data_IF_481052887969
#
_entry.id   IF_481052887969
#
_cell.length_a   1.000
_cell.length_b   1.000
_cell.length_c   1.000
_cell.angle_alpha   90.00
_cell.angle_beta   90.00
_cell.angle_gamma   90.00
#
_symmetry.space_group_name_H-M   'P 1'
#
loop_
_entity.id
_entity.type
_entity.pdbx_description
1 polymer ?
#
# COMPACT_ATOMS: atom_id res chain seq x y z
N UNK A 1 -19.96 8.97 12.38
CA UNK A 1 -18.83 8.32 11.57
C UNK A 1 -17.74 9.28 10.41
N UNK A 2 -17.47 10.25 10.81
CA UNK A 2 -16.63 10.75 9.54
C UNK A 2 -15.79 10.44 8.96
N UNK A 3 -15.95 9.95 7.53
CA UNK A 3 -14.83 9.35 6.63
C UNK A 3 -13.92 10.37 6.74
N UNK A 4 -12.92 9.95 6.52
CA UNK A 4 -11.82 10.69 6.64
C UNK A 4 -12.04 11.86 4.95
N UNK A 5 -11.50 13.09 5.20
CA UNK A 5 -11.58 13.45 3.81
C UNK A 5 -10.29 13.43 2.69
N UNK A 6 -10.49 12.27 2.38
CA UNK A 6 -10.09 12.09 1.01
C UNK A 6 -9.60 13.73 -0.25
N UNK A 7 -8.84 13.56 -0.32
CA UNK A 7 -8.42 14.46 -1.22
C UNK A 7 -8.74 13.86 -2.49
N UNK A 8 -9.33 14.29 -4.12
CA UNK A 8 -8.74 13.18 -5.01
C UNK A 8 -7.94 13.42 -5.56
N UNK A 9 -6.52 13.84 -5.23
CA UNK A 9 -4.99 14.17 -5.24
C UNK A 9 -4.44 12.87 -4.72
N UNK A 10 -5.43 12.62 -3.15
CA UNK A 10 -4.42 11.67 -2.38
C UNK A 10 -3.94 10.53 -2.95
N UNK A 11 -2.58 10.31 -2.59
CA UNK A 11 -1.98 9.02 -2.98
C UNK A 11 -1.81 7.70 -2.12
N UNK A 12 -2.67 7.07 -3.04
CA UNK A 12 -3.28 5.56 -1.67
C UNK A 12 -2.80 4.36 -2.47
N UNK A 13 -1.61 3.50 -1.58
CA UNK A 13 -1.10 2.34 -1.49
C UNK A 13 -2.22 1.53 -1.09
N UNK A 14 -2.65 0.47 -2.13
CA UNK A 14 -3.84 -0.69 -1.26
C UNK A 14 -2.63 -1.73 -1.53
N UNK A 15 -2.54 -2.20 -0.28
CA UNK A 15 -1.64 -3.11 0.31
C UNK A 15 -2.68 -4.29 0.98
N UNK A 16 -1.82 -5.95 1.00
CA UNK A 16 -2.55 -6.77 1.52
C UNK A 16 -2.30 -6.80 3.04
N UNK A 17 -3.39 -6.94 3.82
CA UNK A 17 -2.95 -6.98 5.15
C UNK A 17 -3.31 -8.44 5.47
N UNK A 18 -1.98 -9.56 5.87
CA UNK A 18 -1.90 -10.99 5.80
C UNK A 18 -3.15 -11.59 6.71
N UNK A 19 -3.38 -11.15 7.63
CA UNK A 19 -3.42 -11.90 9.09
C UNK A 19 -4.68 -10.85 9.89
N UNK A 20 -6.41 -11.28 10.71
CA UNK A 20 -6.65 -10.06 11.48
C UNK A 20 -6.05 -9.75 12.60
N UNK A 21 -4.80 -10.56 13.09
CA UNK A 21 -3.65 -10.33 14.14
C UNK A 21 -2.80 -9.18 13.53
N UNK A 22 -2.29 -8.70 12.02
CA UNK A 22 -1.63 -7.50 11.29
C UNK A 22 -2.84 -6.49 11.62
N UNK A 23 -3.79 -7.00 11.29
CA UNK A 23 -4.79 -5.34 11.82
C UNK A 23 -5.14 -4.84 12.74
N UNK A 24 -5.30 -5.92 13.89
CA UNK A 24 -4.85 -5.31 15.31
C UNK A 24 -4.12 -4.44 15.71
N UNK A 25 -2.46 -5.17 15.20
CA UNK A 25 -1.49 -4.23 15.30
C UNK A 25 -1.26 -2.73 14.68
N UNK A 26 -1.83 -2.88 13.61
CA UNK A 26 -2.59 -1.69 12.90
C UNK A 26 -2.73 -0.49 13.31
N UNK A 27 -4.52 -1.74 13.53
CA UNK A 27 -4.96 -0.70 14.67
C UNK A 27 -4.82 0.14 15.73
N UNK A 28 -4.08 -1.16 17.11
CA UNK A 28 -4.00 -1.03 18.20
C UNK A 28 -2.07 0.08 18.52
N UNK A 29 -1.31 -0.75 17.80
CA UNK A 29 0.29 0.19 18.07
C UNK A 29 0.22 0.87 16.38
N UNK A 30 -0.27 1.11 15.68
CA UNK A 30 -0.54 2.25 14.72
C UNK A 30 0.65 1.93 13.61
N UNK A 31 1.42 0.72 13.04
CA UNK A 31 2.04 -0.03 12.00
C UNK A 31 1.80 -1.30 11.51
N UNK A 32 2.10 -1.24 10.26
CA UNK A 32 2.26 -2.05 9.47
C UNK A 32 3.84 -2.17 8.59
N UNK A 33 3.91 -3.90 8.30
CA UNK A 33 5.07 -4.10 8.47
C UNK A 33 4.74 -4.69 6.76
N UNK A 34 6.19 -4.66 6.04
CA UNK A 34 6.22 -4.88 4.64
C UNK A 34 7.36 -5.78 3.81
N UNK A 35 8.04 -6.82 3.92
CA UNK A 35 9.18 -7.65 3.86
C UNK A 35 9.88 -6.55 2.46
N UNK A 36 10.96 -6.47 2.95
CA UNK A 36 12.09 -5.56 1.95
C UNK A 36 11.70 -5.86 0.76
N UNK A 37 11.76 -6.95 0.30
CA UNK A 37 12.51 -7.94 -0.90
C UNK A 37 11.17 -7.57 -1.68
N UNK A 38 9.88 -7.41 -0.83
CA UNK A 38 8.75 -7.51 -1.84
C UNK A 38 7.92 -5.83 -2.07
N UNK A 39 8.73 -5.07 -1.43
CA UNK A 39 8.43 -3.77 -1.08
C UNK A 39 8.18 -3.13 -2.41
N UNK A 40 6.62 -2.15 -2.61
CA UNK A 40 6.37 -1.09 -4.04
C UNK A 40 7.98 -0.11 -3.31
N UNK A 41 8.43 0.07 -4.77
CA UNK A 41 9.32 1.01 -5.07
C UNK A 41 9.16 2.58 -4.33
N UNK A 42 7.63 3.00 -3.42
CA UNK A 42 7.74 4.30 -3.31
C UNK A 42 6.46 3.99 -2.33
N UNK A 43 6.54 3.97 -0.96
CA UNK A 43 6.44 4.25 0.07
C UNK A 43 5.62 5.09 1.09
N UNK A 44 5.95 6.43 0.23
CA UNK A 44 5.65 7.92 0.76
C UNK A 44 4.14 7.94 -0.35
N UNK A 45 3.59 7.57 0.28
CA UNK A 45 1.91 7.79 0.16
C UNK A 45 0.79 8.25 1.29
N UNK A 46 -0.05 9.05 0.91
CA UNK A 46 -1.05 9.88 1.90
C UNK A 46 -2.02 8.39 2.72
N UNK A 47 -1.94 7.47 2.23
CA UNK A 47 -3.16 6.49 2.85
C UNK A 47 -2.58 4.93 2.73
N UNK A 48 -2.67 4.14 3.48
CA UNK A 48 -2.77 2.28 3.17
C UNK A 48 -4.03 2.24 2.98
N UNK A 49 -4.53 1.87 2.32
CA UNK A 49 -5.56 0.52 2.15
C UNK A 49 -5.67 -0.73 2.34
N UNK A 50 -6.12 -1.64 3.28
CA UNK A 50 -5.72 -2.82 3.50
C UNK A 50 -7.13 -3.33 2.63
N UNK A 51 -6.06 -4.50 2.00
CA UNK A 51 -6.89 -5.22 1.46
C UNK A 51 -6.70 -6.62 2.18
N UNK A 52 -7.67 -7.47 2.36
CA UNK A 52 -8.20 -8.70 3.49
C UNK A 52 -8.27 -9.70 2.45
N UNK A 53 -7.27 -10.83 2.51
CA UNK A 53 -7.47 -11.93 2.07
C UNK A 53 -7.68 -13.44 2.57
N UNK A 54 -7.62 -14.41 2.25
CA UNK A 54 -8.46 -15.27 2.98
C UNK A 54 -8.87 -15.77 4.27
N UNK A 55 -7.64 -15.35 4.88
CA UNK A 55 -7.33 -15.67 6.24
C UNK A 55 -8.73 -14.77 7.16
N UNK A 56 -9.50 -13.67 6.47
CA UNK A 56 -10.20 -12.85 6.91
C UNK A 56 -11.47 -13.54 6.91
N UNK A 57 -11.91 -14.72 6.79
CA UNK A 57 -12.85 -15.40 6.62
C UNK A 57 -13.96 -14.98 5.91
N UNK A 58 -15.40 -14.65 6.52
CA UNK A 58 -16.40 -14.07 6.24
C UNK A 58 -15.90 -12.83 6.09
N UNK A 59 -15.27 -12.09 5.92
CA UNK A 59 -14.54 -10.88 5.77
C UNK A 59 -13.57 -10.81 4.68
N UNK A 60 -13.12 -11.61 4.06
CA UNK A 60 -12.45 -11.40 2.98
C UNK A 60 -12.57 -11.28 1.49
N UNK A 61 -11.43 -10.68 1.30
CA UNK A 61 -11.94 -10.51 -0.55
C UNK A 61 -12.57 -8.94 -0.36
N UNK A 62 -11.92 -8.53 0.36
CA UNK A 62 -12.27 -6.63 0.27
C UNK A 62 -11.29 -6.11 0.51
N UNK A 63 -11.48 -4.57 0.74
CA UNK A 63 -10.96 -3.40 1.29
C UNK A 63 -12.04 -2.93 2.28
N UNK A 64 -11.80 -2.86 3.80
CA UNK A 64 -12.91 -2.27 4.08
C UNK A 64 -11.67 -1.36 5.31
N UNK A 65 -10.59 -1.08 5.49
CA UNK A 65 -10.05 0.05 6.38
C UNK A 65 -8.76 0.67 5.39
N UNK A 66 -8.76 2.42 5.64
CA UNK A 66 -7.77 2.75 5.24
C UNK A 66 -7.03 3.63 6.47
N UNK A 67 -5.82 3.71 6.37
CA UNK A 67 -4.95 4.84 7.57
C UNK A 67 -4.18 5.63 6.72
N UNK A 68 -4.09 6.80 7.38
CA UNK A 68 -2.87 7.29 6.89
C UNK A 68 -1.89 7.08 7.14
N UNK A 69 -0.63 7.65 6.34
CA UNK A 69 0.52 6.95 6.30
C UNK A 69 1.40 8.27 6.80
N UNK A 70 2.47 8.17 8.22
CA UNK A 70 2.98 9.24 8.89
C UNK A 70 4.26 9.25 8.74
N UNK A 71 4.97 7.81 8.12
CA UNK A 71 6.26 7.84 7.60
C UNK A 71 6.28 6.40 7.41
N UNK A 72 7.89 5.92 6.97
CA UNK A 72 8.51 4.64 7.34
C UNK A 72 9.67 4.39 7.67
N UNK A 73 10.03 3.00 7.74
CA UNK A 73 11.77 2.68 8.41
C UNK A 73 12.17 1.66 8.07
N UNK A 74 13.12 1.36 7.57
CA UNK A 74 13.78 0.07 7.33
C UNK A 74 14.22 -0.54 8.68
N UNK A 75 13.71 -1.76 9.06
CA UNK A 75 13.87 -2.37 10.15
C UNK A 75 14.82 -3.83 10.20
N UNK A 76 14.91 -4.76 11.00
CA UNK A 76 14.24 -5.77 11.37
C UNK A 76 13.44 -6.68 11.99
N UNK A 77 13.28 -7.77 11.27
CA UNK A 77 12.52 -8.53 12.21
C UNK A 77 12.44 -8.97 13.53
N UNK A 78 13.23 -9.39 14.45
CA UNK A 78 14.08 -8.81 15.71
C UNK A 78 13.36 -7.94 16.70
N UNK A 79 14.12 -6.69 16.01
CA UNK A 79 13.42 -5.28 16.16
C UNK A 79 11.89 -4.91 16.04
N UNK A 80 11.06 -5.51 15.31
CA UNK A 80 10.10 -5.36 15.35
C UNK A 80 9.09 -6.35 16.17
N UNK A 81 9.61 -7.30 16.64
CA UNK A 81 8.61 -8.68 17.26
C UNK A 81 9.60 -8.94 18.44
N UNK A 82 9.65 -8.44 18.80
CA UNK A 82 10.71 -8.13 20.18
C UNK A 82 10.95 -9.81 20.62
N UNK A 83 9.44 -10.86 21.24
CA UNK A 83 9.49 -12.39 21.48
C UNK A 83 10.25 -12.78 20.26
N UNK A 84 10.40 -12.68 19.03
CA UNK A 84 10.97 -13.63 18.18
C UNK A 84 12.23 -13.72 17.90
N UNK A 85 13.26 -13.19 18.40
CA UNK A 85 14.86 -12.61 18.49
C UNK A 85 15.35 -13.61 18.12
N UNK A 86 15.20 -15.11 18.77
CA UNK A 86 15.96 -16.22 18.19
C UNK A 86 14.92 -16.82 17.01
N UNK A 87 14.33 -16.32 16.10
CA UNK A 87 13.58 -16.70 15.03
C UNK A 87 14.62 -16.94 13.81
N UNK A 88 14.21 -17.83 13.18
CA UNK A 88 15.44 -18.17 11.93
C UNK A 88 15.29 -16.99 11.10
N UNK A 89 14.20 -16.19 11.16
CA UNK A 89 13.98 -14.88 9.81
C UNK A 89 14.24 -13.92 11.21
N UNK A 90 14.96 -13.72 11.92
CA UNK A 90 15.28 -12.76 12.58
C UNK A 90 15.50 -11.29 12.37
N UNK A 91 16.90 -11.90 11.15
CA UNK A 91 17.56 -11.03 10.46
C UNK A 91 17.02 -10.04 9.49
N UNK A 92 15.91 -11.02 8.76
CA UNK A 92 15.04 -10.72 7.83
C UNK A 92 14.36 -8.82 7.80
N UNK A 93 14.91 -7.85 6.92
CA UNK A 93 14.72 -6.64 6.62
C UNK A 93 12.79 -6.46 6.22
N UNK A 94 12.18 -5.99 6.97
CA UNK A 94 10.78 -5.02 6.74
C UNK A 94 11.20 -3.56 6.87
N UNK A 95 10.42 -2.75 5.54
CA UNK A 95 9.99 -1.29 5.88
C UNK A 95 8.35 -1.71 6.76
N UNK A 96 9.19 -1.06 8.38
CA UNK A 96 7.60 -0.70 9.38
C UNK A 96 7.51 0.72 8.78
N UNK A 97 5.78 0.41 8.44
CA UNK A 97 5.20 1.96 7.73
C UNK A 97 4.47 2.66 9.27
N UNK A 98 4.47 3.50 9.35
CA UNK A 98 4.22 3.79 10.78
C UNK A 98 2.84 4.85 9.77
N UNK A 99 1.75 4.65 11.01
CA UNK A 99 0.26 5.24 10.71
C UNK A 99 -0.36 5.87 11.85
N UNK A 100 -1.58 6.63 10.86
CA UNK A 100 -2.05 7.10 11.85
C UNK A 100 -3.46 6.30 12.25
N UNK A 101 -4.35 6.74 12.62
CA UNK A 101 -5.75 5.88 13.02
C UNK A 101 -6.27 4.73 11.88
N UNK A 102 -6.43 3.89 12.09
CA UNK A 102 -7.31 3.21 11.15
C UNK A 102 -8.28 3.68 11.23
N UNK A 103 -9.06 3.32 10.08
CA UNK A 103 -10.71 3.89 10.07
C UNK A 103 -11.58 3.03 8.68
N UNK A 104 -12.59 2.79 9.55
CA UNK A 104 -13.52 1.75 8.37
C UNK A 104 -14.14 2.42 7.30
N UNK A 105 -14.27 1.67 6.01
CA UNK A 105 -14.88 2.73 4.98
C UNK A 105 -16.45 2.29 5.20
N UNK A 106 -17.46 3.19 5.19
CA UNK A 106 -18.51 3.30 4.70
C UNK A 106 -19.32 1.97 3.91
N UNK A 107 -18.86 1.63 2.96
CA UNK A 107 -18.84 0.66 1.87
C UNK A 107 -16.94 0.18 1.42
N UNK A 108 -17.54 -1.19 1.93
CA UNK A 108 -16.29 -2.09 1.50
C UNK A 108 -16.21 -2.00 0.05
N UNK A 109 -14.98 -1.83 -0.35
CA UNK A 109 -14.54 -2.42 -1.82
C UNK A 109 -14.42 -3.51 -1.88
N UNK A 110 -15.17 -4.63 -2.91
CA UNK A 110 -15.15 -5.90 -3.28
C UNK A 110 -13.77 -6.46 -4.08
N UNK A 111 -13.59 -7.52 -4.13
CA UNK A 111 -11.99 -8.11 -5.04
C UNK A 111 -13.29 -8.14 -5.92
N UNK A 112 -14.04 -8.99 -6.53
CA UNK A 112 -15.60 -8.95 -7.23
C UNK A 112 -14.10 -10.70 -7.94
N UNK A 113 -13.93 -10.65 -9.13
CA UNK A 113 -13.17 -11.62 -9.69
C UNK A 113 -11.51 -11.83 -9.36
N UNK A 114 -11.15 -10.34 -9.48
CA UNK A 114 -9.72 -9.78 -9.14
C UNK A 114 -9.10 -9.94 -7.46
N UNK A 115 -8.87 -11.38 -7.13
CA UNK A 115 -8.89 -11.67 -5.91
C UNK A 115 -7.39 -11.81 -5.71
N UNK A 116 -6.25 -11.38 -6.34
CA UNK A 116 -4.84 -11.73 -6.12
C UNK A 116 -4.28 -10.28 -6.89
N UNK A 117 -3.10 -9.87 -6.36
CA UNK A 117 -2.49 -8.61 -6.50
C UNK A 117 -1.48 -8.33 -5.36
N UNK A 118 -0.07 -7.29 -5.39
CA UNK A 118 0.85 -7.51 -4.60
C UNK A 118 0.42 -5.81 -3.97
N UNK A 119 0.34 -5.10 -5.05
CA UNK A 119 0.49 -3.63 -4.22
C UNK A 119 -0.67 -2.85 -5.88
N UNK A 120 -1.38 -2.34 -5.22
CA UNK A 120 -2.11 -1.40 -6.27
C UNK A 120 -1.91 -0.06 -5.88
N UNK A 121 -1.15 1.27 -6.60
CA UNK A 121 -1.52 2.54 -6.78
C UNK A 121 -2.93 3.03 -7.25
N UNK A 122 -3.61 3.76 -6.48
CA UNK A 122 -4.84 4.39 -6.71
C UNK A 122 -4.47 6.04 -5.85
N UNK A 123 -5.50 6.84 -6.42
CA UNK A 123 -5.92 8.27 -6.05
C UNK A 123 -7.19 8.01 -5.19
N UNK A 124 -7.13 9.65 -4.44
CA UNK A 124 -8.53 9.22 -3.61
C UNK A 124 -9.85 10.24 -4.41
N UNK A 125 -9.64 10.39 -5.52
CA UNK A 125 -10.75 10.22 -6.52
C UNK A 125 -11.17 8.71 -7.02
N UNK A 126 -10.58 7.89 -7.42
CA UNK A 126 -10.35 6.64 -7.76
C UNK A 126 -11.05 6.11 -6.59
N UNK A 127 -10.68 6.24 -5.39
CA UNK A 127 -10.96 5.19 -4.21
C UNK A 127 -12.68 5.69 -3.52
N UNK A 128 -12.42 6.80 -3.61
CA UNK A 128 -14.30 7.52 -3.25
C UNK A 128 -15.17 6.76 -4.27
N UNK A 129 -14.77 6.75 -4.95
CA UNK A 129 -16.26 6.03 -5.89
C UNK A 129 -16.46 4.71 -6.54
N UNK A 130 -15.56 4.14 -5.67
CA UNK A 130 -14.72 2.47 -5.83
C UNK A 130 -16.27 1.60 -5.11
N UNK A 131 -16.42 0.32 -6.02
CA UNK A 131 -17.41 -0.77 -5.41
C UNK A 131 -16.09 -1.66 -5.58
N UNK A 132 -15.68 -1.85 -6.47
CA UNK A 132 -14.75 -3.12 -7.04
C UNK A 132 -13.32 -2.82 -6.60
N UNK A 133 -12.47 -3.89 -6.74
CA UNK A 133 -10.78 -3.41 -7.22
C UNK A 133 -10.56 -3.10 -8.35
N UNK A 134 -11.49 -3.16 -9.43
CA UNK A 134 -11.39 -2.91 -10.96
C UNK A 134 -11.55 -1.67 -10.78
N UNK A 135 -12.49 -1.05 -10.06
CA UNK A 135 -12.13 0.71 -10.08
C UNK A 135 -11.57 1.64 -9.69
N UNK A 136 -10.62 0.78 -9.04
CA UNK A 136 -9.10 1.91 -8.19
C UNK A 136 -8.44 1.55 -9.47
N UNK A 137 -8.00 1.33 -10.39
CA UNK A 137 -7.21 1.08 -11.48
C UNK A 137 -7.39 2.35 -12.26
N UNK A 138 -6.00 3.16 -12.18
CA UNK A 138 -6.37 4.87 -12.73
C UNK A 138 -6.15 4.45 -14.05
N UNK A 139 -6.86 5.09 -15.05
CA UNK A 139 -6.64 5.25 -16.53
C UNK A 139 -5.65 5.87 -17.38
N UNK A 140 -5.42 4.86 -17.99
CA UNK A 140 -4.07 5.25 -19.05
C UNK A 140 -3.80 6.95 -19.29
N UNK A 141 -4.37 7.51 -19.20
CA UNK A 141 -4.36 8.82 -19.88
C UNK A 141 -3.70 9.38 -18.13
N UNK A 142 -4.33 8.72 -16.95
CA UNK A 142 -3.60 9.77 -15.81
C UNK A 142 -2.67 8.77 -15.16
N UNK A 143 -2.14 7.53 -15.59
CA UNK A 143 -1.22 6.63 -15.09
C UNK A 143 0.14 7.28 -15.36
N UNK A 144 0.37 8.66 -16.20
CA UNK A 144 1.42 9.25 -16.06
C UNK A 144 1.36 10.56 -15.23
N UNK A 145 0.45 10.79 -14.98
CA UNK A 145 0.56 12.01 -13.86
C UNK A 145 0.72 11.30 -12.47
N UNK A 146 0.12 10.53 -12.10
CA UNK A 146 0.01 9.49 -11.03
C UNK A 146 1.37 9.29 -10.67
N UNK A 147 2.57 8.51 -11.33
CA UNK A 147 3.50 8.12 -11.99
C UNK A 147 4.69 9.66 -11.35
N UNK A 148 4.43 10.68 -12.14
CA UNK A 148 4.97 11.83 -11.30
C UNK A 148 4.88 12.16 -10.10
N UNK A 149 3.52 12.39 -10.10
CA UNK A 149 3.22 12.58 -8.30
C UNK A 149 3.76 11.71 -7.47
N UNK A 150 3.88 10.01 -7.54
CA UNK A 150 4.71 9.09 -6.90
C UNK A 150 6.22 9.42 -6.64
N UNK A 151 7.15 9.77 -8.04
CA UNK A 151 8.55 9.87 -8.35
C UNK A 151 9.10 10.98 -7.30
N UNK A 152 8.01 12.46 -7.39
CA UNK A 152 8.24 13.64 -6.74
C UNK A 152 8.27 13.47 -5.24
N UNK A 153 7.46 12.16 -4.43
CA UNK A 153 7.75 11.90 -3.21
C UNK A 153 8.98 10.89 -2.98
N UNK A 154 9.27 10.26 -4.21
CA UNK A 154 10.26 8.78 -3.63
C UNK A 154 11.58 9.87 -3.86
N UNK A 155 11.82 10.67 -4.56
CA UNK A 155 13.02 11.67 -4.36
C UNK A 155 13.50 12.45 -3.64
N UNK A 156 13.12 12.81 -2.44
CA UNK A 156 12.90 13.16 -0.95
C UNK A 156 13.96 12.63 -0.51
N UNK A 157 13.78 11.49 -0.37
CA UNK A 157 14.82 10.26 -0.34
C UNK A 157 16.05 9.67 -0.67
N UNK A 158 16.19 10.12 -1.97
CA UNK A 158 17.57 9.64 -3.07
C UNK A 158 17.82 10.19 -3.81
N UNK A 159 19.19 10.97 -3.09
CA UNK A 159 20.31 11.45 -4.23
C UNK A 159 20.72 10.34 -5.08
N UNK A 160 20.18 9.50 -6.28
CA UNK A 160 20.46 8.66 -7.09
C UNK A 160 20.30 9.57 -8.22
N UNK A 161 21.78 9.98 -9.11
CA UNK A 161 21.67 10.59 -10.39
C UNK A 161 21.17 9.30 -11.50
N UNK A 162 19.76 9.63 -11.78
CA UNK A 162 18.94 8.95 -12.93
C UNK A 162 19.10 9.39 -13.99
N UNK A 163 19.95 8.98 -15.21
CA UNK A 163 20.20 9.70 -16.51
C UNK A 163 18.83 10.16 -16.66
N UNK A 164 19.06 11.28 -17.25
CA UNK A 164 17.97 12.19 -17.83
C UNK A 164 16.91 11.70 -18.74
N UNK A 165 17.65 10.22 -19.83
CA UNK A 165 16.59 10.17 -20.99
C UNK A 165 15.38 9.37 -20.60
N UNK A 166 15.04 8.53 -19.91
CA UNK A 166 14.11 7.39 -19.39
C UNK A 166 13.18 8.33 -18.45
N UNK A 167 13.18 9.68 -18.39
CA UNK A 167 12.17 10.33 -17.41
C UNK A 167 10.58 10.42 -17.36
N UNK A 168 10.41 9.94 -18.78
CA UNK A 168 8.44 9.74 -19.06
C UNK A 168 8.26 8.38 -19.57
N UNK A 169 9.38 7.40 -19.08
CA UNK A 169 8.51 5.65 -19.62
C UNK A 169 8.25 5.84 -17.57
N UNK A 170 7.24 5.27 -17.21
CA UNK A 170 6.58 4.50 -16.04
C UNK A 170 7.59 3.34 -15.98
N UNK A 171 7.98 3.10 -15.11
CA UNK A 171 9.01 1.83 -14.57
C UNK A 171 8.18 0.71 -14.64
N UNK A 172 8.29 -0.13 -15.05
CA UNK A 172 7.90 -1.72 -15.45
C UNK A 172 7.31 -1.99 -13.92
N UNK A 173 7.70 -1.99 -12.56
CA UNK A 173 7.39 -2.24 -11.13
C UNK A 173 6.37 -1.46 -10.70
N UNK A 174 6.25 -0.22 -11.08
CA UNK A 174 5.80 0.71 -11.16
C UNK A 174 4.17 0.73 -11.95
N UNK A 175 4.55 0.20 -12.98
CA UNK A 175 3.32 0.25 -13.98
C UNK A 175 2.15 -0.96 -13.58
N UNK A 176 3.36 -2.19 -13.18
CA UNK A 176 2.76 -3.65 -12.68
C UNK A 176 1.67 -3.49 -11.01
N UNK A 177 2.00 -2.01 -10.42
CA UNK A 177 1.52 -1.97 -9.50
C UNK A 177 -0.11 -0.72 -9.90
N UNK A 178 0.57 -0.48 -10.79
CA UNK A 178 -0.46 0.59 -11.11
C UNK A 178 -2.21 -0.42 -11.99
N UNK A 179 -1.52 -1.37 -12.43
CA UNK A 179 -2.51 -2.23 -13.08
C UNK A 179 -2.80 -3.68 -12.26
N UNK A 180 -2.18 -3.63 -10.98
CA UNK A 180 -2.31 -4.41 -9.66
C UNK A 180 -1.69 -5.88 -10.70
N UNK A 181 -0.99 -6.29 -10.69
CA UNK A 181 -0.20 -7.54 -12.04
C UNK A 181 0.53 -7.88 -10.73
N UNK A 182 0.36 -9.42 -10.28
CA UNK A 182 1.51 -10.38 -10.11
C UNK A 182 2.49 -10.97 -10.55
N UNK A 183 3.35 -10.89 -9.95
CA UNK A 183 4.82 -11.36 -10.63
C UNK A 183 4.79 -12.60 -9.87
N UNK A 184 4.79 -13.54 -10.92
CA UNK A 184 5.21 -15.02 -10.32
C UNK A 184 6.60 -15.26 -10.21
#
# INVERSE_FOLDING_TARGET
MNEPYLSPDALILVAIIPTPEDLQVARVLGWYRIPSQTAPRILNVDFLAFYQPASFQTRRWRVEFLAPVLGHELTTRAELLQNEVDHPRADEEYFKVQLGSVRSLRHPIRAGDWKRFTFLYTTGEYFRGASLLTDLTVAPAERRRLWKALRERGTSFSNYQTDQDDLDAIPFDILSALLGITHS
#
